data_IF_126063647250
#
_entry.id   IF_126063647250
#
_cell.length_a   1.000
_cell.length_b   1.000
_cell.length_c   1.000
_cell.angle_alpha   90.00
_cell.angle_beta   90.00
_cell.angle_gamma   90.00
#
_symmetry.space_group_name_H-M   'P 1'
#
loop_
_entity.id
_entity.type
_entity.pdbx_description
1 polymer ?
#
# COMPACT_ATOMS: atom_id res chain seq x y z
N UNK A 1 -13.71 48.57 -43.92
CA UNK A 1 -14.02 49.20 -42.70
C UNK A 1 -14.16 47.33 -41.92
N UNK A 2 -13.20 47.17 -41.22
CA UNK A 2 -13.46 45.87 -40.81
C UNK A 2 -12.37 46.18 -39.46
N UNK A 3 -13.40 45.96 -38.11
CA UNK A 3 -12.92 45.88 -37.36
C UNK A 3 -12.18 44.61 -36.17
N UNK A 4 -11.25 44.83 -35.48
CA UNK A 4 -10.53 43.25 -35.11
C UNK A 4 -11.36 43.16 -34.00
N UNK A 5 -11.29 41.88 -33.75
CA UNK A 5 -12.05 41.70 -32.03
C UNK A 5 -11.42 41.83 -30.88
N UNK A 6 -12.32 42.29 -29.82
CA UNK A 6 -12.30 42.71 -28.97
C UNK A 6 -11.57 41.40 -28.08
N UNK A 7 -11.02 42.03 -26.80
CA UNK A 7 -10.29 41.75 -25.80
C UNK A 7 -11.48 40.70 -24.86
N UNK A 8 -11.16 39.13 -24.75
CA UNK A 8 -12.55 38.81 -24.36
C UNK A 8 -12.81 39.48 -22.46
N UNK A 9 -14.04 39.20 -22.55
CA UNK A 9 -14.59 40.11 -22.04
C UNK A 9 -14.00 39.46 -20.28
N UNK A 10 -14.20 40.28 -19.22
CA UNK A 10 -13.73 39.91 -18.30
C UNK A 10 -14.26 38.64 -17.06
N UNK A 11 -15.56 38.66 -17.70
CA UNK A 11 -16.27 37.12 -16.86
C UNK A 11 -15.57 36.20 -17.27
N UNK A 12 -15.02 35.90 -18.38
CA UNK A 12 -13.76 34.45 -18.89
C UNK A 12 -12.71 34.28 -17.98
N UNK A 13 -12.03 35.73 -17.42
CA UNK A 13 -11.14 35.50 -16.64
C UNK A 13 -11.96 35.06 -14.90
N UNK A 14 -13.12 35.76 -14.86
CA UNK A 14 -13.36 34.87 -13.45
C UNK A 14 -13.89 33.64 -13.56
N UNK A 15 -13.78 33.02 -14.84
CA UNK A 15 -14.30 31.61 -13.95
C UNK A 15 -12.84 30.48 -15.05
N UNK A 16 -12.23 31.29 -15.20
CA UNK A 16 -10.64 30.96 -14.87
C UNK A 16 -10.07 30.80 -13.87
N UNK A 17 -10.24 32.33 -12.56
CA UNK A 17 -9.82 31.92 -11.97
C UNK A 17 -9.97 30.65 -10.11
N UNK A 18 -11.48 30.99 -10.96
CA UNK A 18 -12.45 29.96 -10.08
C UNK A 18 -11.90 28.82 -10.49
N UNK A 19 -11.30 28.16 -11.59
CA UNK A 19 -10.83 26.84 -12.00
C UNK A 19 -9.12 26.74 -11.37
N UNK A 20 -8.82 27.78 -11.28
CA UNK A 20 -7.50 27.81 -10.94
C UNK A 20 -7.44 27.78 -8.92
N UNK A 21 -8.28 28.39 -8.45
CA UNK A 21 -8.45 28.28 -6.90
C UNK A 21 -9.12 26.72 -6.64
N UNK A 22 -9.62 25.76 -7.49
CA UNK A 22 -9.54 24.26 -7.57
C UNK A 22 -8.15 23.85 -7.51
N UNK A 23 -8.00 24.46 -8.58
CA UNK A 23 -6.55 23.62 -9.19
C UNK A 23 -5.34 23.23 -8.39
N UNK A 24 -5.34 24.16 -6.99
CA UNK A 24 -4.55 23.84 -5.80
C UNK A 24 -5.28 22.73 -5.16
N UNK A 25 -6.57 22.56 -4.76
CA UNK A 25 -6.80 21.76 -4.44
C UNK A 25 -7.10 20.27 -4.95
N UNK A 26 -7.33 20.51 -5.98
CA UNK A 26 -7.41 19.15 -6.94
C UNK A 26 -5.94 18.19 -7.41
N UNK A 27 -5.30 19.63 -7.25
CA UNK A 27 -3.43 18.84 -6.67
C UNK A 27 -3.19 18.14 -5.41
N UNK A 28 -3.79 18.52 -4.23
CA UNK A 28 -3.73 18.34 -3.20
C UNK A 28 -4.64 16.87 -3.15
N UNK A 29 -5.47 16.83 -3.51
CA UNK A 29 -6.39 15.51 -3.58
C UNK A 29 -5.43 14.39 -4.89
N UNK A 30 -4.74 14.97 -5.63
CA UNK A 30 -4.41 13.77 -6.61
C UNK A 30 -2.61 13.47 -5.74
N UNK A 31 -2.16 13.99 -5.22
CA UNK A 31 -0.94 13.51 -4.27
C UNK A 31 -1.04 12.91 -3.69
N UNK A 32 -2.08 13.34 -2.71
CA UNK A 32 -2.26 12.44 -1.25
C UNK A 32 -3.62 11.09 -1.67
N UNK A 33 -4.01 10.86 -2.58
CA UNK A 33 -4.23 9.66 -3.58
C UNK A 33 -3.23 9.09 -3.99
N UNK A 34 -2.44 10.06 -4.62
CA UNK A 34 -1.01 9.10 -5.21
C UNK A 34 -0.18 8.32 -3.89
N UNK A 35 -0.09 9.16 -3.29
CA UNK A 35 1.02 8.77 -2.05
C UNK A 35 0.18 7.27 -0.83
N UNK A 36 -0.84 7.52 -0.70
CA UNK A 36 -1.50 6.48 -0.50
C UNK A 36 -1.28 6.00 1.17
N UNK A 37 -1.55 5.05 1.91
CA UNK A 37 -1.15 4.98 3.31
C UNK A 37 0.65 4.97 3.12
N UNK A 38 0.98 5.28 4.60
CA UNK A 38 2.46 5.05 4.95
C UNK A 38 3.25 3.72 4.57
N UNK A 39 2.35 2.79 5.19
CA UNK A 39 2.60 1.09 5.20
C UNK A 39 2.56 0.95 3.64
N UNK A 40 1.55 1.46 3.21
CA UNK A 40 1.59 1.00 1.54
C UNK A 40 2.64 1.07 0.65
N UNK A 41 3.23 2.81 0.89
CA UNK A 41 4.56 3.43 0.26
C UNK A 41 5.28 2.62 0.52
N UNK A 42 5.67 2.47 2.04
CA UNK A 42 7.41 1.54 2.45
C UNK A 42 7.07 0.59 1.99
N UNK A 43 5.69 -0.11 1.91
CA UNK A 43 5.85 -1.62 1.09
C UNK A 43 5.99 -1.69 -0.39
N UNK A 44 5.39 -1.12 -1.08
CA UNK A 44 5.31 -0.46 -2.62
C UNK A 44 6.96 0.11 -2.93
N UNK A 45 7.58 0.73 -2.00
CA UNK A 45 9.26 1.29 -2.47
C UNK A 45 10.34 0.05 -2.10
N UNK A 46 10.26 -0.66 -1.42
CA UNK A 46 10.75 -2.30 -1.13
C UNK A 46 10.76 -3.23 -2.07
N UNK A 47 9.41 -3.23 -2.73
CA UNK A 47 8.87 -4.34 -3.94
C UNK A 47 9.89 -3.63 -5.52
N UNK A 48 9.30 -2.28 -5.79
CA UNK A 48 10.19 -1.47 -6.52
C UNK A 48 11.61 -1.41 -6.20
N UNK A 49 12.29 -1.81 -5.53
CA UNK A 49 13.52 -1.81 -5.45
C UNK A 49 14.10 -3.58 -6.15
N UNK A 50 13.15 -4.47 -5.06
CA UNK A 50 13.51 -5.62 -5.68
C UNK A 50 13.28 -6.12 -7.24
N UNK A 51 12.20 -4.94 -7.36
CA UNK A 51 11.94 -5.28 -9.23
C UNK A 51 13.11 -4.60 -10.06
N UNK A 52 13.48 -3.44 -9.35
CA UNK A 52 14.73 -2.68 -10.67
C UNK A 52 15.71 -3.64 -10.24
N UNK A 53 16.28 -4.33 -9.07
CA UNK A 53 17.20 -5.10 -8.60
C UNK A 53 17.71 -6.27 -10.15
N UNK A 54 16.16 -6.92 -9.94
CA UNK A 54 15.85 -7.88 -11.12
C UNK A 54 16.17 -7.73 -12.49
N UNK A 55 15.57 -6.59 -12.67
CA UNK A 55 15.89 -6.15 -13.92
C UNK A 55 17.37 -6.17 -14.29
N UNK A 56 17.93 -5.45 -13.23
CA UNK A 56 19.08 -4.64 -13.62
C UNK A 56 20.32 -5.98 -14.00
N UNK A 57 20.21 -7.12 -13.11
CA UNK A 57 20.52 -8.21 -12.97
C UNK A 57 20.33 -9.09 -14.45
N UNK A 58 19.33 -8.88 -15.22
CA UNK A 58 18.83 -9.77 -16.50
C UNK A 58 18.91 -8.74 -18.01
N UNK A 59 19.70 -7.81 -17.47
CA UNK A 59 19.96 -6.53 -18.69
C UNK A 59 18.41 -6.38 -19.14
N UNK A 60 17.32 -6.27 -18.56
CA UNK A 60 16.45 -5.20 -18.52
C UNK A 60 15.75 -4.14 -18.21
N UNK A 61 14.91 -3.20 -18.28
CA UNK A 61 14.16 -2.31 -18.18
C UNK A 61 13.29 -2.19 -17.32
N UNK A 62 13.24 -1.61 -16.08
CA UNK A 62 12.34 -1.63 -15.21
C UNK A 62 11.08 -0.49 -15.40
N UNK A 63 11.65 0.23 -15.99
CA UNK A 63 10.50 1.46 -16.80
C UNK A 63 10.79 2.34 -17.71
N UNK A 64 10.02 1.85 -18.78
CA UNK A 64 9.13 1.04 -19.38
C UNK A 64 9.09 -0.04 -19.31
N UNK A 65 8.62 -1.19 -18.43
CA UNK A 65 8.75 -2.38 -18.00
C UNK A 65 7.79 -3.38 -19.46
N UNK A 66 8.32 -4.16 -20.19
CA UNK A 66 7.21 -4.83 -21.16
C UNK A 66 6.40 -6.03 -19.81
N UNK A 67 5.81 -5.99 -20.72
CA UNK A 67 5.23 -7.42 -20.26
C UNK A 67 6.04 -8.86 -19.98
N UNK A 68 6.72 -8.97 -20.92
CA UNK A 68 7.29 -10.34 -20.90
C UNK A 68 8.52 -10.30 -20.51
N UNK A 69 8.80 -8.66 -19.38
CA UNK A 69 10.08 -8.53 -18.42
C UNK A 69 9.22 -8.96 -17.59
N UNK A 70 7.69 -8.45 -16.87
CA UNK A 70 7.05 -8.37 -15.65
C UNK A 70 6.35 -9.76 -15.35
N UNK A 71 6.05 -10.59 -16.59
CA UNK A 71 5.54 -12.02 -16.70
C UNK A 71 7.10 -13.11 -16.12
N UNK A 72 8.46 -12.70 -17.03
CA UNK A 72 9.64 -13.22 -15.91
C UNK A 72 9.66 -13.31 -14.80
N UNK A 73 9.42 -11.52 -14.43
CA UNK A 73 9.60 -11.73 -12.85
C UNK A 73 8.64 -12.30 -11.74
N UNK A 74 7.79 -12.33 -12.51
CA UNK A 74 6.44 -12.77 -11.29
C UNK A 74 6.82 -14.27 -10.81
N UNK A 75 6.79 -14.83 -12.24
CA UNK A 75 7.36 -16.46 -12.37
C UNK A 75 8.28 -16.53 -11.70
N UNK A 76 9.77 -15.96 -11.54
CA UNK A 76 10.97 -15.83 -11.00
C UNK A 76 10.33 -16.03 -9.06
N UNK A 77 9.50 -15.05 -8.90
CA UNK A 77 9.01 -15.07 -7.66
C UNK A 77 8.19 -16.21 -7.28
N UNK A 78 7.07 -16.73 -7.99
CA UNK A 78 6.69 -18.01 -7.54
C UNK A 78 7.73 -18.98 -7.53
N UNK A 79 8.65 -19.30 -8.72
CA UNK A 79 9.62 -20.31 -8.44
C UNK A 79 10.49 -20.30 -7.16
N UNK A 80 10.36 -18.91 -6.24
CA UNK A 80 11.90 -18.57 -5.33
C UNK A 80 10.64 -18.97 -4.17
N UNK A 81 8.98 -19.54 -4.52
CA UNK A 81 8.51 -19.88 -3.42
C UNK A 81 7.70 -18.94 -2.67
N UNK A 82 7.32 -17.61 -3.76
CA UNK A 82 6.71 -16.34 -2.76
C UNK A 82 5.04 -16.80 -2.59
N UNK A 83 4.21 -16.48 -1.74
CA UNK A 83 3.37 -16.71 -1.94
C UNK A 83 2.54 -15.39 -2.82
N UNK A 84 1.08 -16.15 -3.82
CA UNK A 84 0.65 -15.56 -4.34
C UNK A 84 -0.01 -13.98 -3.60
N UNK A 85 -0.24 -14.00 -2.20
CA UNK A 85 -0.38 -12.65 -2.27
C UNK A 85 0.79 -11.27 -2.32
N UNK A 86 2.05 -12.35 -2.29
CA UNK A 86 3.33 -11.32 -2.28
C UNK A 86 3.36 -10.64 -3.59
N UNK A 87 3.28 -11.68 -4.78
CA UNK A 87 3.51 -11.80 -6.10
C UNK A 87 2.50 -10.31 -6.40
N UNK A 88 1.15 -10.96 -5.79
CA UNK A 88 0.18 -9.71 -6.39
C UNK A 88 0.14 -8.58 -5.69
N UNK A 89 1.11 -7.95 -4.59
CA UNK A 89 1.54 -6.87 -4.19
C UNK A 89 2.07 -6.30 -5.15
N UNK A 90 3.32 -7.44 -5.34
CA UNK A 90 4.43 -6.99 -6.59
C UNK A 90 3.90 -5.98 -7.60
N UNK A 91 3.23 -6.50 -8.00
CA UNK A 91 2.03 -6.34 -9.15
C UNK A 91 1.71 -5.13 -9.18
N UNK A 92 1.11 -4.75 -7.78
CA UNK A 92 0.50 -3.52 -7.81
C UNK A 92 1.30 -2.51 -7.47
N UNK A 93 2.44 -2.67 -7.05
CA UNK A 93 3.78 -1.72 -7.00
C UNK A 93 4.21 -1.25 -8.15
N UNK A 94 4.23 -2.13 -9.65
CA UNK A 94 4.95 -2.44 -10.93
C UNK A 94 3.60 -1.31 -11.35
N UNK A 95 2.60 -1.41 -11.16
CA UNK A 95 1.52 -0.68 -12.07
C UNK A 95 1.51 0.67 -11.33
N UNK A 96 1.59 0.86 -9.69
CA UNK A 96 1.95 1.85 -9.27
C UNK A 96 3.04 3.04 -9.83
N UNK A 97 3.92 2.09 -9.90
CA UNK A 97 5.28 2.87 -9.95
C UNK A 97 4.91 3.45 -12.43
N UNK A 98 4.40 2.45 -12.69
CA UNK A 98 3.97 3.27 -14.48
C UNK A 98 3.04 4.11 -13.96
N UNK A 99 1.61 4.24 -13.56
CA UNK A 99 1.07 5.15 -13.64
C UNK A 99 1.68 6.30 -13.00
N UNK A 100 3.08 6.51 -11.93
CA UNK A 100 3.13 7.64 -11.37
C UNK A 100 4.09 8.59 -12.50
N UNK A 101 5.12 7.38 -13.36
CA UNK A 101 5.67 8.06 -14.18
C UNK A 101 4.63 8.77 -15.87
N UNK A 102 3.28 8.33 -15.99
CA UNK A 102 2.19 8.67 -16.67
C UNK A 102 2.49 7.71 -18.11
N UNK A 103 2.84 6.42 -17.36
CA UNK A 103 3.36 5.10 -18.47
C UNK A 103 1.91 4.38 -18.41
N UNK A 104 1.50 3.41 -19.36
CA UNK A 104 0.88 2.67 -19.39
C UNK A 104 1.42 1.17 -18.67
N UNK A 105 0.58 0.78 -18.07
CA UNK A 105 0.68 -0.36 -17.05
C UNK A 105 0.88 -1.86 -17.52
N UNK A 106 1.82 -2.94 -17.54
CA UNK A 106 2.17 -3.92 -18.21
C UNK A 106 1.26 -4.86 -17.52
N UNK A 107 0.77 -4.73 -16.04
CA UNK A 107 -0.30 -5.29 -15.22
C UNK A 107 -1.52 -5.60 -16.21
N UNK A 108 -1.94 -4.56 -16.71
CA UNK A 108 -3.35 -5.04 -17.62
C UNK A 108 -3.07 -5.83 -18.57
N UNK A 109 -2.28 -6.65 -19.00
CA UNK A 109 -2.15 -7.16 -20.10
C UNK A 109 -2.66 -8.59 -19.91
N UNK A 110 -3.53 -9.07 -21.03
CA UNK A 110 -4.16 -10.37 -20.33
C UNK A 110 -3.50 -11.37 -20.25
N UNK A 111 -2.20 -11.78 -21.14
CA UNK A 111 -1.25 -12.47 -20.76
C UNK A 111 -0.83 -12.90 -19.60
N UNK A 112 -0.54 -11.46 -19.11
CA UNK A 112 0.16 -11.65 -17.35
C UNK A 112 -1.25 -12.11 -16.15
N UNK A 113 -2.59 -11.22 -16.91
CA UNK A 113 -3.57 -11.63 -15.79
C UNK A 113 -3.29 -13.67 -15.91
N UNK A 114 -3.43 -14.35 -17.15
CA UNK A 114 -3.79 -15.71 -17.41
C UNK A 114 -2.60 -16.52 -16.57
N UNK A 115 -1.03 -15.86 -16.85
CA UNK A 115 -0.43 -16.30 -16.06
C UNK A 115 -0.36 -16.06 -14.42
N UNK A 116 -0.80 -14.88 -14.00
CA UNK A 116 -1.05 -15.30 -12.41
C UNK A 116 -2.50 -15.54 -11.67
N UNK A 117 -3.59 -15.70 -12.66
CA UNK A 117 -4.05 -17.38 -12.40
C UNK A 117 -3.81 -18.70 -12.32
N UNK A 118 -2.59 -18.75 -13.27
CA UNK A 118 -1.74 -19.94 -13.54
C UNK A 118 -0.87 -20.06 -12.01
N UNK A 119 0.00 -19.55 -11.87
CA UNK A 119 0.37 -19.36 -10.67
C UNK A 119 -0.55 -19.93 -9.52
N UNK A 120 -1.33 -18.68 -9.49
CA UNK A 120 -2.82 -18.68 -7.89
C UNK A 120 -3.08 -20.30 -8.04
N UNK A 121 -3.22 -21.06 -9.18
CA UNK A 121 -4.25 -22.72 -9.08
C UNK A 121 -3.45 -23.74 -9.13
N UNK A 122 -1.80 -23.40 -9.31
CA UNK A 122 -0.68 -23.98 -8.68
C UNK A 122 -0.37 -24.20 -7.33
N UNK A 123 0.14 -22.63 -7.10
CA UNK A 123 0.68 -22.53 -5.56
C UNK A 123 -0.25 -22.13 -4.68
N UNK A 124 -1.75 -22.41 -4.90
CA UNK A 124 -2.57 -21.44 -4.33
C UNK A 124 -3.01 -22.48 -3.19
N UNK A 125 -2.16 -22.63 -1.96
CA UNK A 125 -2.06 -23.30 -0.85
C UNK A 125 -3.17 -22.50 -0.24
N UNK A 126 -4.25 -23.18 1.05
CA UNK A 126 -4.76 -22.23 1.74
C UNK A 126 -4.05 -21.09 2.81
N UNK A 127 -4.54 -19.82 3.02
CA UNK A 127 -3.29 -19.00 3.59
C UNK A 127 -3.49 -19.85 5.27
N UNK A 128 -2.16 -20.35 5.61
CA UNK A 128 -2.82 -20.48 7.35
C UNK A 128 -2.70 -19.01 7.71
N UNK A 129 -4.38 -19.40 8.45
CA UNK A 129 -4.49 -18.47 9.35
C UNK A 129 -4.08 -18.74 10.69
N UNK A 130 -3.71 -17.39 11.25
CA UNK A 130 -2.74 -17.69 12.92
C UNK A 130 -3.83 -18.40 13.30
N UNK A 131 -3.59 -19.85 14.24
CA UNK A 131 -4.73 -20.19 15.15
C UNK A 131 -5.38 -19.32 16.02
N UNK A 132 -6.84 -19.51 15.92
CA UNK A 132 -7.63 -18.47 16.78
C UNK A 132 -6.77 -18.25 18.11
N UNK A 133 -6.92 -16.55 18.32
CA UNK A 133 -5.97 -16.33 19.83
C UNK A 133 -7.40 -16.17 20.71
N UNK A 134 -7.84 -17.63 21.39
CA UNK A 134 -8.86 -17.64 22.05
C UNK A 134 -9.01 -16.61 23.12
N UNK A 135 -10.17 -16.09 24.06
CA UNK A 135 -10.11 -15.73 25.05
C UNK A 135 -9.82 -16.15 26.31
N UNK A 136 -9.58 -17.99 26.56
CA UNK A 136 -9.00 -18.84 27.25
C UNK A 136 -7.22 -18.35 26.62
N UNK A 137 -6.72 -18.41 26.03
CA UNK A 137 -5.40 -18.65 25.66
C UNK A 137 -5.26 -17.15 26.15
N UNK A 138 -5.64 -16.13 25.74
CA UNK A 138 -5.44 -14.42 26.20
C UNK A 138 -5.22 -14.29 27.72
N UNK A 139 -6.77 -15.20 28.58
CA UNK A 139 -6.09 -14.99 29.88
C UNK A 139 -4.99 -15.86 30.35
N UNK A 140 -4.58 -16.99 29.68
CA UNK A 140 -3.82 -17.75 30.46
C UNK A 140 -2.61 -16.57 29.97
N UNK A 141 -2.03 -16.53 29.01
CA UNK A 141 -0.97 -15.26 28.68
C UNK A 141 -0.73 -14.38 29.77
N UNK A 142 -2.10 -13.76 30.10
CA UNK A 142 -2.16 -12.66 31.32
C UNK A 142 -2.01 -12.96 32.31
N UNK A 143 -1.86 -14.59 32.90
CA UNK A 143 -1.94 -14.81 34.23
C UNK A 143 -0.07 -15.37 34.27
N UNK A 144 0.62 -15.68 32.84
CA UNK A 144 1.66 -15.56 32.87
C UNK A 144 2.52 -14.26 33.21
N UNK A 145 2.37 -13.35 33.35
CA UNK A 145 2.67 -12.19 33.18
C UNK A 145 3.37 -11.97 34.11
N UNK A 146 4.22 -11.62 35.03
CA UNK A 146 4.99 -11.11 35.87
C UNK A 146 4.91 -9.76 36.19
N UNK A 147 3.69 -9.06 37.09
CA UNK A 147 3.53 -7.58 37.20
C UNK A 147 4.42 -7.13 38.73
N UNK A 148 4.90 -7.77 39.07
CA UNK A 148 5.73 -7.30 39.83
C UNK A 148 7.26 -6.79 39.21
N UNK A 149 7.03 -6.69 37.98
CA UNK A 149 8.18 -5.92 37.10
C UNK A 149 7.71 -4.78 35.89
N UNK A 150 7.91 -3.97 36.10
CA UNK A 150 7.85 -2.71 35.30
C UNK A 150 7.30 -3.26 33.59
N UNK A 151 8.25 -4.35 33.22
CA UNK A 151 8.01 -4.45 31.89
C UNK A 151 7.03 -5.52 31.84
N UNK A 152 6.32 -6.40 32.69
CA UNK A 152 5.18 -7.07 33.35
C UNK A 152 4.07 -6.02 33.22
N UNK A 153 3.99 -5.40 34.25
CA UNK A 153 3.01 -4.03 33.92
C UNK A 153 2.83 -3.60 32.63
N UNK A 154 3.95 -3.28 32.38
CA UNK A 154 3.50 -2.85 30.46
C UNK A 154 2.91 -3.67 29.71
N UNK A 155 3.37 -4.85 29.75
CA UNK A 155 3.24 -5.76 28.57
C UNK A 155 1.41 -6.30 28.91
N UNK A 156 1.03 -6.61 30.09
CA UNK A 156 -0.07 -6.20 30.46
C UNK A 156 -1.14 -5.92 30.26
N UNK A 157 -0.81 -4.43 30.45
CA UNK A 157 -1.61 -3.26 30.32
C UNK A 157 -1.67 -2.93 28.30
N UNK A 158 -0.94 -3.34 28.15
CA UNK A 158 -0.71 -3.26 26.44
C UNK A 158 -1.98 -4.52 25.75
N UNK A 159 -1.79 -5.55 26.54
CA UNK A 159 -2.80 -6.60 25.90
C UNK A 159 -4.03 -6.39 26.44
N UNK A 160 -4.13 -5.48 27.69
CA UNK A 160 -5.45 -5.53 27.82
C UNK A 160 -6.20 -4.35 27.02
N UNK A 161 -5.33 -3.57 26.92
CA UNK A 161 -5.96 -2.16 26.05
C UNK A 161 -6.32 -2.55 24.40
N UNK A 162 -5.13 -3.71 24.17
CA UNK A 162 -5.32 -3.96 22.66
C UNK A 162 -6.71 -4.50 22.20
N UNK A 163 -7.06 -5.54 23.40
CA UNK A 163 -8.60 -6.36 23.70
C UNK A 163 -10.01 -5.32 23.73
N UNK A 164 -9.46 -4.47 24.47
CA UNK A 164 -11.06 -3.89 25.21
C UNK A 164 -10.87 -3.03 24.07
N UNK A 165 -10.00 -1.78 23.33
CA UNK A 165 -10.34 -1.22 22.89
C UNK A 165 -10.10 -1.76 20.93
N UNK A 166 -9.81 -2.71 20.75
CA UNK A 166 -9.89 -3.67 19.57
C UNK A 166 -8.72 -2.81 18.39
N UNK A 167 -7.31 -2.20 19.82
CA UNK A 167 -6.54 -1.50 18.97
C UNK A 167 -5.64 -2.53 17.74
N UNK A 168 -4.94 -1.98 16.70
CA UNK A 168 -4.12 -2.83 16.11
C UNK A 168 -2.88 -2.18 16.61
N UNK A 169 -1.86 -3.18 16.42
CA UNK A 169 -0.28 -2.95 16.98
C UNK A 169 -0.03 -1.18 16.85
N UNK A 170 -0.07 -0.16 15.98
CA UNK A 170 0.26 0.59 15.44
C UNK A 170 -0.52 1.97 16.33
N UNK A 171 -1.69 1.84 16.25
CA UNK A 171 -2.78 2.18 17.01
C UNK A 171 -2.15 2.03 18.75
N UNK A 172 -1.83 0.92 19.20
CA UNK A 172 -1.08 1.01 20.53
C UNK A 172 -0.30 1.29 20.59
N UNK A 173 0.79 1.56 19.56
CA UNK A 173 2.20 2.22 19.78
C UNK A 173 2.09 3.92 19.28
N UNK A 174 0.96 3.81 19.04
CA UNK A 174 0.79 5.90 18.79
C UNK A 174 -0.09 6.37 20.53
N UNK A 175 -0.36 5.62 21.02
CA UNK A 175 -0.78 5.92 22.02
C UNK A 175 -0.10 6.96 23.64
N UNK A 176 -1.12 7.39 24.03
CA UNK A 176 -0.26 8.78 24.89
C UNK A 176 -1.70 9.00 25.65
N UNK A 177 -0.80 9.52 26.83
CA UNK A 177 -1.43 10.13 27.96
C UNK A 177 -2.53 10.58 27.84
N UNK A 178 -2.39 12.10 26.71
CA UNK A 178 -3.33 12.90 26.10
C UNK A 178 -4.68 12.47 25.93
N UNK A 179 -4.68 10.99 25.23
CA UNK A 179 -5.86 10.05 24.70
C UNK A 179 -6.74 9.72 26.18
N UNK A 180 -6.21 9.34 27.00
CA UNK A 180 -6.94 8.75 28.26
C UNK A 180 -8.01 9.74 28.90
N UNK A 181 -8.86 9.49 29.00
CA UNK A 181 -9.86 10.21 29.81
C UNK A 181 -10.37 8.74 31.45
N UNK A 182 -10.63 9.63 32.18
CA UNK A 182 -11.10 8.86 33.28
C UNK A 182 -12.29 9.47 33.99
N UNK A 183 -13.61 8.66 33.82
CA UNK A 183 -15.19 9.36 34.41
C UNK A 183 -14.70 9.01 35.64
#
# INVERSE_FOLDING_TARGET
>A
METLPLVPDSAAVGAARHIDEYAAAGARYVTTGQQGAANTQRAYAGDWRRFTAWCREHGRDALPADVLTVAAFVTALAEAGKKVATIQRHCAALSKAHQLAGLPTPTDDRQLKTLLEGISREKGVRQKQAPAFTLAYFKRVLQGIDVERLDGVRDRALLLLGLAGAFRRDELASLDLAHLRFD
#
